data_IF_131966573374
#
_entry.id   IF_131966573374
#
_cell.length_a   1.000
_cell.length_b   1.000
_cell.length_c   1.000
_cell.angle_alpha   90.00
_cell.angle_beta   90.00
_cell.angle_gamma   90.00
#
_symmetry.space_group_name_H-M   'P 1'
#
loop_
_entity.id
_entity.type
_entity.pdbx_description
1 polymer ?
#
# COMPACT_ATOMS: atom_id res chain seq x y z
N UNK A 1 1.12 0.34 4.00
CA UNK A 1 1.91 1.30 4.34
C UNK A 1 0.97 2.39 3.73
N UNK A 2 0.23 3.55 4.28
CA UNK A 2 -0.89 4.16 3.48
C UNK A 2 0.35 5.24 3.92
N UNK A 3 0.45 5.46 2.81
CA UNK A 3 1.41 7.28 2.41
C UNK A 3 0.32 8.21 1.94
N UNK A 4 -0.28 8.74 3.58
CA UNK A 4 -0.75 9.90 3.42
C UNK A 4 0.74 11.14 3.54
N UNK A 5 0.57 12.02 1.85
CA UNK A 5 1.44 13.24 2.22
C UNK A 5 1.06 14.08 3.50
N UNK A 6 1.96 14.31 4.18
CA UNK A 6 1.34 15.42 5.15
C UNK A 6 2.41 16.82 4.48
N UNK A 7 1.41 17.98 4.16
CA UNK A 7 2.42 18.77 4.31
C UNK A 7 2.89 19.20 3.12
N UNK A 8 3.06 19.29 1.83
CA UNK A 8 3.40 20.07 0.59
C UNK A 8 2.73 19.06 -0.78
N UNK A 9 1.47 19.22 -0.57
CA UNK A 9 1.02 18.70 -1.34
C UNK A 9 1.11 18.66 -3.09
N UNK A 10 2.32 18.52 -3.51
CA UNK A 10 2.06 18.62 -4.79
C UNK A 10 0.66 17.97 -5.48
N UNK A 11 -0.89 18.93 -5.30
CA UNK A 11 -2.18 18.33 -6.08
C UNK A 11 -1.80 17.37 -7.59
N UNK A 12 -2.16 16.64 -7.66
CA UNK A 12 -2.42 16.24 -8.95
C UNK A 12 -2.62 17.35 -10.27
N UNK A 13 -1.94 17.64 -11.29
CA UNK A 13 -2.36 18.33 -11.46
C UNK A 13 -3.23 17.91 -12.91
N UNK A 14 -4.54 20.02 -12.41
CA UNK A 14 -5.52 19.85 -12.92
C UNK A 14 -4.95 20.12 -14.53
N UNK A 15 -6.98 19.76 -15.53
CA UNK A 15 -6.71 19.83 -16.96
C UNK A 15 -6.09 21.16 -17.86
N UNK A 16 -5.68 22.12 -16.65
CA UNK A 16 -5.63 23.23 -17.34
C UNK A 16 -3.73 23.91 -16.31
N UNK A 17 -2.81 22.82 -16.30
CA UNK A 17 -1.65 22.90 -15.32
C UNK A 17 -0.61 23.02 -16.15
N UNK A 18 0.12 23.67 -16.00
CA UNK A 18 1.60 23.53 -17.55
C UNK A 18 1.73 22.02 -17.60
N UNK A 19 2.84 22.05 -18.58
CA UNK A 19 3.56 20.89 -18.54
C UNK A 19 4.50 20.68 -18.05
N UNK A 20 5.52 21.65 -17.37
CA UNK A 20 6.81 21.07 -16.68
C UNK A 20 6.33 20.85 -15.38
N UNK A 21 5.19 21.36 -15.24
CA UNK A 21 4.68 20.94 -13.28
C UNK A 21 3.95 19.58 -13.36
N UNK A 22 3.44 19.30 -14.89
CA UNK A 22 2.91 18.02 -14.76
C UNK A 22 4.29 16.74 -14.70
N UNK A 23 4.96 17.10 -15.65
CA UNK A 23 6.60 16.46 -15.90
C UNK A 23 6.96 15.72 -13.87
N UNK A 24 7.34 17.51 -13.41
CA UNK A 24 7.79 17.40 -11.82
C UNK A 24 6.91 16.34 -11.16
N UNK A 25 5.59 16.55 -11.07
CA UNK A 25 4.80 15.50 -10.42
C UNK A 25 5.23 14.16 -10.39
N UNK A 26 5.22 13.72 -11.88
CA UNK A 26 5.33 12.23 -12.16
C UNK A 26 7.40 11.94 -11.61
N UNK A 27 8.23 12.82 -11.65
CA UNK A 27 9.30 12.78 -11.30
C UNK A 27 9.20 12.75 -10.24
N UNK A 28 8.70 13.35 -8.81
CA UNK A 28 8.51 13.40 -7.57
C UNK A 28 7.88 11.58 -7.34
N UNK A 29 7.09 11.46 -7.85
CA UNK A 29 6.30 10.26 -8.13
C UNK A 29 7.54 8.64 -8.00
N UNK A 30 8.22 9.52 -8.87
CA UNK A 30 8.98 8.24 -9.52
C UNK A 30 10.49 8.20 -8.54
N UNK A 31 10.36 9.07 -7.98
CA UNK A 31 11.28 9.26 -6.61
C UNK A 31 11.51 8.09 -5.28
N UNK A 32 9.89 8.98 -5.07
CA UNK A 32 9.18 8.15 -3.92
C UNK A 32 9.08 6.33 -4.11
N UNK A 33 9.06 5.92 -5.81
CA UNK A 33 9.32 4.79 -6.04
C UNK A 33 10.13 4.10 -5.92
N UNK A 34 10.94 4.89 -6.45
CA UNK A 34 12.35 4.51 -6.20
C UNK A 34 12.91 3.64 -4.41
N UNK A 35 12.64 5.13 -3.86
CA UNK A 35 12.97 4.92 -2.11
C UNK A 35 12.31 3.42 -1.41
N UNK A 36 10.65 3.32 -1.88
CA UNK A 36 10.32 1.42 -1.51
C UNK A 36 10.69 0.49 -2.01
N UNK A 37 10.86 -0.57 -0.84
CA UNK A 37 11.57 -1.27 -1.33
C UNK A 37 10.98 -1.93 -2.23
N UNK A 38 11.48 -3.48 -3.23
CA UNK A 38 10.06 -3.61 -4.41
C UNK A 38 9.38 -5.32 -3.54
N UNK A 39 10.00 -5.56 -2.27
CA UNK A 39 9.44 -6.33 -1.56
C UNK A 39 8.15 -6.04 -0.58
N UNK A 40 7.92 -4.47 -0.85
CA UNK A 40 6.80 -4.26 0.23
C UNK A 40 5.36 -3.95 -0.74
N UNK A 41 4.27 -4.19 0.17
CA UNK A 41 3.29 -3.76 -0.53
C UNK A 41 3.16 -2.09 -0.70
N UNK A 42 3.34 -1.93 -2.01
CA UNK A 42 2.64 -0.40 -2.21
C UNK A 42 1.09 -0.58 -2.92
N UNK A 43 0.62 0.43 -2.56
CA UNK A 43 -0.90 1.41 -2.48
C UNK A 43 -0.24 2.97 -3.10
N UNK A 44 -1.03 3.10 -4.25
CA UNK A 44 -0.63 4.94 -4.58
C UNK A 44 -2.09 4.81 -4.75
N UNK A 45 -3.02 6.12 -3.80
CA UNK A 45 -4.43 6.29 -3.76
C UNK A 45 -4.59 7.60 -4.18
N UNK A 46 -4.90 8.40 -4.63
CA UNK A 46 -4.96 9.63 -5.17
C UNK A 46 -5.96 10.38 -6.33
N UNK A 47 -6.58 11.32 -6.55
CA UNK A 47 -7.16 11.81 -7.31
C UNK A 47 -5.99 12.32 -8.32
N UNK A 48 -6.26 11.65 -9.85
CA UNK A 48 -4.93 11.51 -10.80
C UNK A 48 -5.92 12.47 -11.52
N UNK A 49 -7.25 13.30 -11.86
CA UNK A 49 -7.75 14.14 -12.36
C UNK A 49 -7.75 13.39 -14.21
N UNK A 50 -7.90 12.35 -14.32
CA UNK A 50 -7.06 11.39 -15.21
C UNK A 50 -8.51 10.22 -15.88
N UNK A 51 -8.69 10.32 -17.17
CA UNK A 51 -9.55 9.54 -17.62
C UNK A 51 -8.63 8.25 -17.97
N UNK A 52 -8.95 6.66 -17.59
CA UNK A 52 -7.98 5.73 -18.15
C UNK A 52 -8.80 4.95 -18.85
N UNK A 53 -10.48 5.08 -19.12
CA UNK A 53 -10.92 4.54 -19.93
C UNK A 53 -11.71 3.02 -19.33
N UNK A 54 -12.08 2.03 -20.62
CA UNK A 54 -12.47 0.65 -20.52
C UNK A 54 -11.80 -0.21 -21.32
N UNK A 55 -10.78 0.45 -21.84
CA UNK A 55 -9.78 -0.15 -22.91
C UNK A 55 -8.73 -1.18 -22.27
N UNK A 56 -8.35 -2.44 -22.21
CA UNK A 56 -7.81 -3.26 -21.39
C UNK A 56 -6.41 -3.32 -21.90
N UNK A 57 -5.35 -3.03 -20.76
CA UNK A 57 -4.24 -3.36 -21.22
C UNK A 57 -3.34 -3.77 -20.47
N UNK A 58 -2.72 -4.72 -21.38
CA UNK A 58 -2.05 -6.02 -20.23
C UNK A 58 -1.09 -5.51 -19.23
N UNK A 59 -1.65 -6.23 -18.08
CA UNK A 59 -0.93 -5.69 -16.89
C UNK A 59 -0.69 -4.01 -16.59
N UNK A 60 -1.57 -3.24 -17.26
CA UNK A 60 -2.08 -1.99 -16.42
C UNK A 60 -3.94 -1.99 -15.92
N UNK A 61 -4.22 -1.90 -17.10
CA UNK A 61 -5.32 -1.44 -16.86
C UNK A 61 -6.54 -3.25 -17.20
N UNK A 62 -7.64 -3.42 -16.67
CA UNK A 62 -8.93 -4.38 -16.74
C UNK A 62 -9.47 -3.22 -17.74
N UNK A 63 -11.13 -4.19 -18.27
CA UNK A 63 -11.50 -3.68 -19.69
C UNK A 63 -12.94 -2.87 -18.35
N UNK A 64 -12.61 -3.00 -17.03
CA UNK A 64 -13.74 -2.33 -16.84
C UNK A 64 -13.73 -0.63 -16.14
N UNK A 65 -13.34 -0.01 -16.89
CA UNK A 65 -13.14 1.01 -16.35
C UNK A 65 -14.06 2.15 -17.36
N UNK A 66 -14.45 3.01 -17.09
CA UNK A 66 -15.13 4.57 -17.20
C UNK A 66 -14.83 5.18 -18.69
N UNK A 67 -15.74 4.90 -19.80
CA UNK A 67 -15.64 5.75 -20.69
C UNK A 67 -14.14 5.58 -21.83
N UNK A 68 -13.84 6.72 -22.22
CA UNK A 68 -12.51 6.76 -22.85
C UNK A 68 -11.50 6.99 -22.07
N UNK A 69 -10.01 7.30 -22.34
CA UNK A 69 -9.31 7.92 -21.81
C UNK A 69 -8.81 9.48 -22.83
N UNK A 70 -8.45 10.10 -21.80
CA UNK A 70 -7.91 11.24 -21.86
C UNK A 70 -6.36 11.39 -21.85
N UNK A 71 -5.82 12.40 -22.38
CA UNK A 71 -4.27 13.32 -22.39
C UNK A 71 -3.45 12.21 -21.13
N UNK A 72 -4.03 13.01 -20.16
CA UNK A 72 -3.93 12.64 -18.22
C UNK A 72 -3.82 11.24 -18.01
N UNK A 73 -5.17 10.50 -18.96
CA UNK A 73 -5.15 9.21 -18.75
C UNK A 73 -4.04 8.32 -19.47
N UNK A 74 -3.94 8.94 -20.59
CA UNK A 74 -2.92 8.23 -21.39
C UNK A 74 -1.58 8.32 -20.65
N UNK A 75 -1.00 9.43 -20.01
CA UNK A 75 0.66 9.66 -19.20
C UNK A 75 0.21 8.68 -18.27
N UNK A 76 -1.07 8.80 -17.57
CA UNK A 76 -1.13 7.73 -16.52
C UNK A 76 -0.71 6.22 -16.43
N UNK A 77 -1.29 5.66 -17.45
CA UNK A 77 -1.26 4.66 -18.45
C UNK A 77 0.37 4.34 -18.61
N UNK A 78 1.28 4.93 -19.38
CA UNK A 78 2.65 5.09 -19.37
C UNK A 78 3.14 4.79 -18.49
N UNK A 79 2.83 5.92 -17.59
CA UNK A 79 3.71 5.78 -15.91
C UNK A 79 3.44 4.71 -15.22
N UNK A 80 2.57 4.24 -14.88
CA UNK A 80 1.93 2.41 -14.63
C UNK A 80 2.86 1.37 -15.63
N UNK A 81 3.05 1.64 -16.90
CA UNK A 81 4.10 0.50 -17.79
C UNK A 81 5.45 0.70 -17.44
N UNK A 82 5.92 1.71 -17.26
CA UNK A 82 7.17 2.22 -16.87
C UNK A 82 7.36 1.43 -14.92
N UNK A 83 6.97 1.25 -14.30
CA UNK A 83 6.78 1.08 -13.09
C UNK A 83 6.23 -0.08 -12.29
N UNK A 84 5.25 -1.10 -13.86
CA UNK A 84 5.54 -2.10 -12.95
C UNK A 84 4.10 -2.12 -12.35
N UNK A 85 3.57 -1.11 -12.58
CA UNK A 85 2.03 -0.67 -12.11
C UNK A 85 0.57 -1.11 -12.26
N UNK A 86 -0.24 -1.78 -11.58
CA UNK A 86 -2.01 -1.83 -11.95
C UNK A 86 -2.90 -0.50 -11.70
N UNK A 87 -3.68 -0.59 -12.26
CA UNK A 87 -5.10 0.73 -11.68
C UNK A 87 -5.76 -0.43 -11.40
N UNK A 88 -6.01 -0.27 -10.23
CA UNK A 88 -7.11 -1.76 -9.58
C UNK A 88 -8.59 -1.27 -9.90
N UNK A 89 -8.54 -0.35 -9.75
CA UNK A 89 -10.41 -0.29 -10.18
C UNK A 89 -10.71 -0.64 -11.18
N UNK A 90 -9.71 -0.72 -12.63
CA UNK A 90 -10.43 -1.37 -13.34
C UNK A 90 -10.71 -2.49 -13.56
N UNK A 91 -9.83 -3.40 -12.91
CA UNK A 91 -9.94 -4.90 -13.05
C UNK A 91 -11.14 -5.49 -12.48
N UNK A 92 -12.04 -4.91 -11.76
CA UNK A 92 -13.68 -5.57 -11.50
C UNK A 92 -14.88 -5.25 -12.15
N UNK A 93 -15.44 -5.99 -12.73
CA UNK A 93 -16.81 -5.65 -12.79
C UNK A 93 -17.67 -5.24 -11.66
N UNK A 94 -18.08 -4.01 -11.97
CA UNK A 94 -19.08 -3.58 -10.93
C UNK A 94 -19.80 -2.97 -12.01
N UNK A 95 -21.13 -2.87 -10.80
CA UNK A 95 -22.38 -1.34 -11.70
C UNK A 95 -21.77 -0.54 -11.82
N UNK A 96 -22.56 0.23 -12.87
CA UNK A 96 -21.62 1.39 -13.58
C UNK A 96 -22.13 2.49 -12.60
N UNK A 97 -22.77 2.40 -11.57
CA UNK A 97 -22.73 3.37 -10.55
C UNK A 97 -21.96 3.08 -9.38
N UNK A 98 -21.05 2.31 -9.48
CA UNK A 98 -20.22 2.24 -8.35
C UNK A 98 -18.85 2.17 -9.25
N UNK A 99 -18.56 3.04 -10.48
CA UNK A 99 -17.14 3.54 -10.85
C UNK A 99 -17.27 4.87 -11.06
N UNK A 100 -18.30 5.50 -10.87
CA UNK A 100 -17.98 7.17 -10.28
C UNK A 100 -17.17 7.29 -9.43
N UNK A 101 -16.16 7.83 -9.19
CA UNK A 101 -15.39 8.38 -8.50
C UNK A 101 -15.57 10.17 -8.11
N UNK A 102 -16.17 10.52 -8.63
CA UNK A 102 -16.57 12.22 -9.14
C UNK A 102 -17.70 12.46 -9.71
N UNK A 103 -18.52 13.66 -9.41
CA UNK A 103 -20.07 14.11 -9.73
C UNK A 103 -19.85 15.68 -9.42
N UNK A 104 -20.07 15.75 -10.84
CA UNK A 104 -20.18 17.95 -10.83
C UNK A 104 -21.23 18.56 -9.63
N UNK A 105 -21.12 19.39 -9.21
CA UNK A 105 -22.08 20.22 -8.54
C UNK A 105 -23.18 19.99 -9.37
N UNK A 106 -23.33 19.86 -10.82
CA UNK A 106 -24.78 20.56 -11.34
C UNK A 106 -25.48 18.55 -11.23
N UNK A 107 -24.67 17.71 -10.90
CA UNK A 107 -25.20 16.25 -10.68
C UNK A 107 -24.87 15.94 -12.28
N UNK A 108 -24.95 16.82 -13.13
CA UNK A 108 -24.75 16.18 -14.73
C UNK A 108 -24.03 15.40 -15.35
N UNK A 109 -22.65 15.43 -14.85
CA UNK A 109 -21.54 14.78 -15.39
C UNK A 109 -20.72 14.16 -13.95
N UNK A 110 -20.25 12.82 -14.52
CA UNK A 110 -19.95 11.87 -13.65
C UNK A 110 -18.79 11.34 -14.01
N UNK A 111 -17.61 11.47 -13.63
CA UNK A 111 -16.26 11.07 -14.22
C UNK A 111 -15.55 9.53 -13.35
N UNK A 112 -14.58 8.87 -13.64
CA UNK A 112 -13.96 7.98 -12.58
C UNK A 112 -12.22 8.77 -12.94
N UNK A 113 -12.00 9.54 -11.75
CA UNK A 113 -10.72 10.18 -11.95
C UNK A 113 -9.82 9.83 -10.62
N UNK A 114 -10.48 9.04 -9.70
CA UNK A 114 -9.60 8.83 -8.80
C UNK A 114 -9.25 7.17 -8.57
N UNK A 115 -8.38 6.61 -8.92
CA UNK A 115 -7.71 5.21 -9.13
C UNK A 115 -6.30 5.04 -7.98
N UNK A 116 -6.67 3.94 -7.81
CA UNK A 116 -5.71 3.41 -6.23
C UNK A 116 -5.19 2.32 -7.73
N UNK A 117 -3.68 2.68 -7.38
CA UNK A 117 -2.44 1.92 -8.33
C UNK A 117 -2.10 1.21 -7.36
N UNK A 118 -1.17 -0.44 -7.75
CA UNK A 118 -0.97 -1.09 -7.23
C UNK A 118 0.12 -1.51 -7.75
N UNK A 119 1.21 -2.27 -7.16
CA UNK A 119 2.04 -2.98 -7.81
C UNK A 119 1.62 -3.89 -8.30
N UNK A 120 2.41 -4.87 -10.07
CA UNK A 120 1.61 -5.61 -10.42
C UNK A 120 1.93 -7.29 -9.95
N UNK A 121 2.99 -7.34 -8.79
CA UNK A 121 3.28 -8.37 -7.87
C UNK A 121 1.61 -8.52 -7.15
N UNK A 122 1.19 -7.50 -6.48
CA UNK A 122 0.60 -7.86 -5.83
C UNK A 122 -1.01 -7.66 -5.90
N UNK A 123 -1.33 -7.55 -7.34
CA UNK A 123 -2.45 -7.74 -8.04
C UNK A 123 -3.51 -8.73 -7.69
N UNK A 124 -3.12 -9.85 -7.72
CA UNK A 124 -3.46 -10.98 -6.90
C UNK A 124 -4.14 -10.82 -5.63
N UNK A 125 -3.66 -10.34 -4.82
CA UNK A 125 -4.34 -9.82 -3.43
C UNK A 125 -5.27 -9.27 -3.54
N UNK A 126 -5.79 -8.25 -4.36
CA UNK A 126 -6.77 -7.14 -4.63
C UNK A 126 -8.06 -7.81 -4.91
N UNK A 127 -9.19 -7.79 -4.17
CA UNK A 127 -10.27 -8.63 -4.38
C UNK A 127 -11.22 -8.34 -4.81
N UNK A 128 -11.37 -6.64 -4.99
CA UNK A 128 -12.42 -5.63 -5.11
C UNK A 128 -11.95 -4.15 -5.31
N UNK A 129 -12.55 -3.36 -6.22
CA UNK A 129 -12.21 -2.10 -6.09
C UNK A 129 -13.80 -1.41 -6.51
N UNK A 130 -14.54 -0.81 -5.74
CA UNK A 130 -15.17 0.08 -6.43
C UNK A 130 -15.82 1.20 -5.10
N UNK A 131 -16.89 2.76 -5.44
CA UNK A 131 -16.99 3.47 -5.10
C UNK A 131 -18.70 2.65 -4.20
N UNK A 132 -18.05 3.46 -2.62
CA UNK A 132 -19.65 3.49 -1.99
C UNK A 132 -20.35 5.07 -2.53
N UNK A 133 -21.72 5.00 -2.95
CA UNK A 133 -22.29 6.02 -2.99
C UNK A 133 -23.43 6.32 -1.74
N UNK A 134 -23.20 7.66 -1.43
CA UNK A 134 -23.99 7.92 -0.37
C UNK A 134 -23.61 8.04 0.82
N UNK A 135 -22.01 7.86 0.85
CA UNK A 135 -20.89 8.15 2.34
C UNK A 135 -20.58 9.66 2.15
N UNK A 136 -21.14 10.35 2.87
CA UNK A 136 -21.08 11.68 3.19
C UNK A 136 -19.62 11.99 3.47
N UNK A 137 -18.67 12.01 2.85
CA UNK A 137 -17.67 12.75 2.92
C UNK A 137 -16.91 14.23 2.73
N UNK A 138 -18.32 14.82 2.95
CA UNK A 138 -18.02 16.09 3.07
C UNK A 138 -17.51 16.88 1.57
N UNK A 139 -16.73 15.57 0.74
CA UNK A 139 -17.07 16.75 -0.87
C UNK A 139 -17.61 16.21 -1.86
N UNK A 140 -17.41 16.32 -3.06
CA UNK A 140 -17.81 15.72 -4.44
C UNK A 140 -17.36 14.48 -4.87
N UNK A 141 -16.34 14.07 -3.69
CA UNK A 141 -16.04 12.73 -3.96
C UNK A 141 -16.83 11.66 -3.96
N UNK A 142 -17.08 10.47 -4.15
CA UNK A 142 -18.03 9.31 -3.28
C UNK A 142 -16.17 8.58 -3.31
N UNK A 143 -16.35 7.72 -2.27
CA UNK A 143 -15.41 7.07 -1.21
C UNK A 143 -15.44 5.82 -1.88
N UNK A 144 -14.18 5.71 -2.22
CA UNK A 144 -13.43 4.65 -3.06
C UNK A 144 -12.81 3.55 -2.30
N UNK A 145 -13.35 2.66 -2.30
CA UNK A 145 -13.14 1.60 -1.53
C UNK A 145 -11.94 -0.28 -2.15
N UNK A 146 -11.29 -0.58 -1.68
CA UNK A 146 -10.54 -1.76 -2.04
C UNK A 146 -10.45 -2.84 -1.02
N UNK A 147 -10.54 -3.39 -1.18
CA UNK A 147 -10.42 -4.91 -0.41
C UNK A 147 -9.31 -5.57 -0.85
N UNK A 148 -8.62 -5.69 0.00
CA UNK A 148 -7.38 -5.97 -0.43
C UNK A 148 -6.80 -7.49 0.93
N UNK A 149 -6.10 -8.33 0.70
CA UNK A 149 -6.15 -9.62 1.04
C UNK A 149 -4.48 -10.41 0.87
N UNK A 150 -3.45 -9.70 1.63
CA UNK A 150 -1.93 -10.31 2.36
C UNK A 150 -2.22 -12.07 2.51
N UNK A 151 -1.54 -12.77 1.69
CA UNK A 151 -1.16 -13.87 2.15
C UNK A 151 0.03 -13.71 2.49
N UNK A 152 0.42 -13.90 3.77
CA UNK A 152 1.48 -13.95 4.72
C UNK A 152 2.11 -15.65 4.63
N UNK A 153 3.74 -16.00 4.36
CA UNK A 153 3.72 -16.74 4.52
C UNK A 153 4.25 -17.11 5.77
N UNK A 154 3.88 -18.07 6.28
CA UNK A 154 3.77 -18.69 7.51
C UNK A 154 5.16 -19.26 8.05
N UNK A 155 5.77 -17.96 8.95
CA UNK A 155 6.82 -18.33 9.78
C UNK A 155 6.92 -19.61 9.94
N UNK A 156 7.97 -20.59 9.80
CA UNK A 156 7.71 -22.13 10.05
C UNK A 156 7.64 -21.10 12.06
N UNK A 157 7.19 -22.66 12.93
CA UNK A 157 7.07 -22.60 13.97
C UNK A 157 8.61 -22.12 14.16
N UNK A 158 9.14 -21.06 15.21
CA UNK A 158 10.35 -20.44 15.65
C UNK A 158 10.58 -22.40 16.60
N UNK A 159 11.30 -23.01 16.43
CA UNK A 159 11.82 -24.26 16.95
C UNK A 159 11.82 -23.19 18.85
N UNK A 160 10.83 -23.95 19.64
CA UNK A 160 10.81 -23.43 21.13
C UNK A 160 12.15 -23.52 21.45
N UNK A 161 13.17 -22.07 22.20
CA UNK A 161 14.16 -22.14 22.43
C UNK A 161 14.68 -23.19 23.20
N UNK A 162 15.33 -24.20 23.40
CA UNK A 162 16.34 -25.30 23.71
C UNK A 162 15.68 -25.09 24.96
N UNK A 163 14.94 -25.59 26.06
CA UNK A 163 14.35 -25.48 27.61
C UNK A 163 15.35 -26.96 28.02
N UNK A 164 16.58 -25.89 28.53
CA UNK A 164 17.79 -26.53 29.49
C UNK A 164 16.62 -26.89 30.37
N UNK A 165 16.55 -28.31 30.69
CA UNK A 165 16.42 -29.02 31.94
C UNK A 165 17.09 -28.41 33.21
N UNK A 166 16.76 -27.55 34.38
CA UNK A 166 17.86 -27.24 35.21
C UNK A 166 18.32 -28.16 36.35
N UNK A 167 17.94 -29.46 36.62
CA UNK A 167 18.28 -30.50 36.62
C UNK A 167 19.51 -31.27 36.14
N UNK A 168 19.41 -31.17 34.89
CA UNK A 168 20.41 -31.57 34.16
C UNK A 168 21.93 -30.37 34.07
N UNK A 169 21.67 -29.83 34.47
CA UNK A 169 22.72 -28.43 34.16
C UNK A 169 24.20 -29.38 35.03
N UNK A 170 25.57 -29.11 34.32
CA UNK A 170 26.57 -30.15 35.11
C UNK A 170 27.39 -29.02 36.22
N UNK A 171 27.55 -30.01 37.10
CA UNK A 171 28.19 -29.23 38.16
C UNK A 171 29.31 -28.41 37.76
N UNK A 172 30.05 -28.88 36.44
CA UNK A 172 31.35 -27.84 36.28
C UNK A 172 30.82 -26.24 35.79
N UNK A 173 29.65 -26.36 35.41
CA UNK A 173 29.05 -25.15 34.58
C UNK A 173 28.65 -24.35 35.78
N UNK A 174 27.71 -24.73 36.58
CA UNK A 174 27.42 -24.36 37.87
C UNK A 174 28.08 -23.74 38.58
N UNK A 175 29.71 -24.44 38.94
CA UNK A 175 30.70 -23.94 39.53
C UNK A 175 31.48 -23.00 38.75
N UNK A 176 31.85 -22.73 37.50
CA UNK A 176 32.35 -21.70 36.11
C UNK A 176 31.35 -20.56 36.16
N UNK A 177 29.95 -20.74 36.27
CA UNK A 177 29.15 -19.49 36.63
C UNK A 177 29.24 -19.24 37.81
N UNK A 178 28.99 -19.58 38.96
CA UNK A 178 29.24 -18.88 40.18
C UNK A 178 30.58 -18.15 40.27
N UNK A 179 31.88 -18.44 40.27
CA UNK A 179 32.91 -18.04 39.83
C UNK A 179 33.11 -16.77 39.14
N UNK A 180 32.40 -16.49 37.92
CA UNK A 180 31.94 -15.90 37.37
C UNK A 180 31.45 -14.58 37.59
N UNK A 181 30.22 -15.03 38.69
CA UNK A 181 29.47 -14.19 39.50
C UNK A 181 30.22 -13.82 41.15
N UNK A 182 31.15 -14.48 41.12
CA UNK A 182 31.72 -13.75 42.37
C UNK A 182 32.75 -12.64 42.09
N UNK A 183 32.97 -12.24 41.01
CA UNK A 183 33.87 -11.38 40.84
C UNK A 183 33.01 -9.71 40.63
N UNK A 184 31.63 -10.13 40.14
CA UNK A 184 30.64 -9.02 40.34
C UNK A 184 30.18 -8.39 41.87
N UNK A 185 30.32 -8.84 42.93
CA UNK A 185 29.82 -8.58 44.06
C UNK A 185 27.87 -8.75 44.41
N UNK A 186 27.27 -9.70 43.51
CA UNK A 186 25.88 -9.37 43.21
C UNK A 186 25.51 -10.82 44.41
N UNK A 187 26.82 -11.52 44.46
CA UNK A 187 26.18 -12.67 45.08
C UNK A 187 25.51 -12.90 46.72
N UNK A 188 26.15 -11.55 47.36
CA UNK A 188 25.66 -11.23 48.81
C UNK A 188 24.05 -10.71 49.08
N UNK A 189 23.53 -10.22 47.94
CA UNK A 189 22.61 -10.12 47.79
C UNK A 189 21.32 -10.98 47.66
N UNK A 190 21.40 -12.41 47.32
CA UNK A 190 19.67 -13.19 47.36
C UNK A 190 19.69 -13.83 48.69
N UNK A 191 17.99 -13.44 48.98
CA UNK A 191 17.53 -14.04 50.31
C UNK A 191 17.55 -15.50 50.02
N UNK A 192 17.98 -16.19 51.07
CA UNK A 192 18.09 -17.94 50.66
C UNK A 192 16.91 -18.30 50.73
N UNK A 193 15.63 -18.04 50.66
CA UNK A 193 14.21 -18.14 50.38
C UNK A 193 13.85 -18.90 48.99
N UNK A 194 13.69 -19.71 48.51
CA UNK A 194 13.43 -20.12 47.54
C UNK A 194 13.32 -21.85 47.66
#
# INVERSE_FOLDING_TARGET
>A
MLFRSNGNSSLCPKSNTEEAEVKQFYEDLQDLLELTPKKDVLFIIRDWNAKVGSQEIPGVTGKFGLGLWNEAGQRLIEFCQENTLVIANTLFQEHKRRLYTWTSPDGKHRNQIEYILCSQRWRSSIQSAKTRLGADCGSDDELLIVKFRLKLKKVGKTTRPFRYDLNQIPYDYTVEVRNRFKGLDLIDKVPDEL
#
